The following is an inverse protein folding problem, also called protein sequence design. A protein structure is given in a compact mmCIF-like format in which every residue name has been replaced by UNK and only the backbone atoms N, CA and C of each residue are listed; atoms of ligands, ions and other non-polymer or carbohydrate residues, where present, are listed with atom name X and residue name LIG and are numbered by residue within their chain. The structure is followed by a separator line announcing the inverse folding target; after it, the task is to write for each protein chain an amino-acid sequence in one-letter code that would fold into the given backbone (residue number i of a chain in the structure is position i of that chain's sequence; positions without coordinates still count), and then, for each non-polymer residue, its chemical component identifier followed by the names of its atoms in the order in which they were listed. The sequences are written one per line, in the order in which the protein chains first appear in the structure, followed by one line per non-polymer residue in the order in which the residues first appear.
data_IF_759255810919
#
_entry.id   IF_759255810919
#
_cell.length_a   1.000
_cell.length_b   1.000
_cell.length_c   1.000
_cell.angle_alpha   90.00
_cell.angle_beta   90.00
_cell.angle_gamma   90.00
#
_symmetry.space_group_name_H-M   'P 1'
#
loop_
_entity.id
_entity.type
_entity.pdbx_description
1 polymer ?
#
# COMPACT_ATOMS: atom_id res chain seq x y z
N UNK A 1 -1.01 -1.74 -5.48
CA UNK A 1 -1.19 -2.00 -4.22
C UNK A 1 0.27 -2.15 -3.23
N UNK A 2 0.98 -3.34 -3.62
CA UNK A 2 2.37 -3.64 -2.72
C UNK A 2 3.36 -2.29 -2.88
N UNK A 3 3.69 -1.92 -4.24
CA UNK A 3 4.66 -0.93 -4.41
C UNK A 3 4.07 0.39 -3.33
N UNK A 4 2.94 0.89 -3.33
CA UNK A 4 1.94 1.84 -2.70
C UNK A 4 2.58 1.53 -0.93
N UNK A 5 2.22 0.29 -0.52
CA UNK A 5 2.41 0.34 0.41
C UNK A 5 4.01 0.18 0.86
N UNK A 6 5.02 0.05 0.03
CA UNK A 6 6.23 -0.13 0.41
C UNK A 6 6.87 1.01 -0.17
N UNK A 7 6.55 1.95 -0.66
CA UNK A 7 6.84 3.71 -1.38
C UNK A 7 6.50 4.23 0.69
N UNK A 8 5.43 4.32 1.38
CA UNK A 8 5.31 4.78 2.58
C UNK A 8 5.76 4.47 4.06
N UNK A 9 5.73 2.81 3.82
CA UNK A 9 6.22 2.08 4.89
C UNK A 9 8.15 2.16 4.80
N UNK A 10 8.57 2.44 3.67
CA UNK A 10 9.85 2.61 3.63
C UNK A 10 10.81 4.36 4.11
N UNK A 11 9.60 4.94 4.02
CA UNK A 11 10.19 6.56 4.35
C UNK A 11 9.48 6.73 5.54
N UNK A 12 8.28 6.05 6.46
CA UNK A 12 7.94 6.34 7.14
C UNK A 12 8.70 6.56 8.69
N UNK A 13 9.57 5.27 8.94
CA UNK A 13 10.37 5.76 9.91
C UNK A 13 10.99 6.82 9.94
N UNK A 14 11.84 6.92 9.08
CA UNK A 14 12.57 8.05 8.66
C UNK A 14 11.78 9.37 8.60
N UNK A 15 10.58 9.62 8.06
CA UNK A 15 10.25 10.84 8.59
C UNK A 15 9.58 11.12 9.79
N UNK A 16 9.54 9.84 10.70
CA UNK A 16 8.75 10.09 11.80
C UNK A 16 10.39 10.53 13.13
N UNK A 17 11.49 9.79 12.79
CA UNK A 17 13.00 10.73 13.22
C UNK A 17 13.06 12.07 13.18
N UNK A 18 12.89 11.69 11.68
CA UNK A 18 13.40 13.37 11.45
C UNK A 18 12.01 14.27 11.88
N UNK A 19 10.89 14.22 12.06
CA UNK A 19 10.20 15.45 12.68
C UNK A 19 10.12 15.63 14.31
N UNK A 20 11.58 14.96 14.50
CA UNK A 20 11.85 14.86 15.69
C UNK A 20 10.86 13.75 17.12
N UNK A 21 10.25 12.67 16.37
CA UNK A 21 10.23 11.62 17.54
C UNK A 21 10.79 10.17 17.37
N UNK A 22 11.03 9.71 18.71
CA UNK A 22 11.98 8.64 19.15
C UNK A 22 11.75 7.51 18.04
N UNK A 23 13.19 6.70 18.01
CA UNK A 23 12.50 5.71 17.46
C UNK A 23 11.74 4.52 18.19
N UNK A 24 11.45 4.33 19.03
CA UNK A 24 10.34 3.69 20.06
C UNK A 24 9.12 4.32 19.09
N UNK A 25 8.59 5.56 18.90
CA UNK A 25 8.13 5.93 18.33
C UNK A 25 7.34 5.32 17.00
N UNK A 26 8.77 5.70 16.04
CA UNK A 26 8.98 4.85 14.93
C UNK A 26 8.55 3.26 15.02
N UNK A 27 9.48 2.75 15.81
CA UNK A 27 8.67 1.02 15.90
C UNK A 27 7.51 0.81 16.20
N UNK A 28 6.88 1.56 16.99
CA UNK A 28 5.33 1.42 17.83
C UNK A 28 4.28 1.66 16.65
N UNK A 29 4.93 2.62 15.53
CA UNK A 29 3.92 3.33 14.31
C UNK A 29 4.27 1.79 13.56
N UNK A 30 5.40 1.48 13.13
CA UNK A 30 5.51 -0.21 12.46
C UNK A 30 5.21 -1.03 12.67
N UNK A 31 4.81 -1.48 13.92
CA UNK A 31 4.69 -3.01 14.65
C UNK A 31 2.56 -2.63 14.71
N UNK A 32 2.02 -1.67 14.78
CA UNK A 32 0.96 -1.26 14.45
C UNK A 32 -0.04 -1.39 12.77
N UNK A 33 1.27 -0.93 12.38
CA UNK A 33 1.12 -1.47 10.52
C UNK A 33 1.44 -2.60 10.31
N UNK A 34 2.13 -3.48 10.75
CA UNK A 34 2.26 -4.87 10.50
C UNK A 34 0.95 -5.54 11.04
N UNK A 35 0.45 -5.09 12.38
CA UNK A 35 -0.95 -5.87 12.97
C UNK A 35 -2.01 -5.38 11.87
N UNK A 36 -1.92 -4.10 11.98
CA UNK A 36 -3.17 -3.75 10.03
C UNK A 36 -2.96 -5.00 9.19
N UNK A 37 -1.88 -4.78 9.05
CA UNK A 37 -1.86 -6.48 7.62
C UNK A 37 -2.28 -7.39 7.62
N UNK A 38 -1.50 -7.98 8.76
CA UNK A 38 -1.90 -9.32 9.12
C UNK A 38 -3.28 -9.58 9.87
N UNK A 39 -4.06 -8.94 10.72
CA UNK A 39 -5.29 -9.40 11.55
C UNK A 39 -6.02 -9.63 10.37
N UNK A 40 -6.25 -8.56 9.77
CA UNK A 40 -7.73 -9.15 8.42
C UNK A 40 -7.69 -9.85 7.71
N UNK A 41 -6.14 -10.33 7.44
CA UNK A 41 -6.22 -11.72 6.54
C UNK A 41 -7.00 -12.99 7.22
N UNK A 42 -7.25 -13.03 8.14
CA UNK A 42 -8.30 -14.09 8.65
C UNK A 42 -9.29 -14.09 8.63
N UNK A 43 -10.25 -12.97 8.36
CA UNK A 43 -11.86 -12.42 7.77
C UNK A 43 -11.16 -12.16 6.18
N UNK A 44 -10.46 -11.77 5.41
CA UNK A 44 -10.52 -11.14 3.97
C UNK A 44 -10.94 -12.07 3.39
N UNK A 45 -10.41 -13.44 3.41
CA UNK A 45 -10.95 -14.69 2.69
C UNK A 45 -12.52 -14.43 2.53
N UNK A 46 -13.59 -14.77 3.95
CA UNK A 46 -14.72 -14.79 3.95
C UNK A 46 -15.30 -13.63 3.48
N UNK A 47 -14.87 -12.59 3.61
CA UNK A 47 -15.34 -10.58 3.00
C UNK A 47 -15.18 -11.32 1.14
N UNK A 48 -13.99 -11.55 1.09
CA UNK A 48 -14.13 -12.20 -0.85
C UNK A 48 -15.20 -13.09 -0.99
N UNK A 49 -15.45 -14.17 -0.10
CA UNK A 49 -16.47 -15.49 -0.60
C UNK A 49 -18.18 -14.77 -0.36
N UNK A 50 -18.27 -14.08 0.59
CA UNK A 50 -19.63 -13.33 0.62
C UNK A 50 -19.83 -12.12 -0.15
N UNK A 51 -18.74 -11.23 -0.04
CA UNK A 51 -18.77 -9.46 -1.26
C UNK A 51 -18.36 -9.98 -2.30
N UNK A 52 -17.67 -10.48 -3.12
CA UNK A 52 -16.49 -10.78 -3.95
C UNK A 52 -15.84 -10.34 -4.01
N UNK A 53 -14.47 -10.35 -5.20
CA UNK A 53 -13.42 -10.09 -5.02
C UNK A 53 -13.15 -8.72 -5.20
N UNK A 54 -13.97 -7.95 -6.10
CA UNK A 54 -13.64 -6.95 -6.69
C UNK A 54 -13.97 -5.47 -5.47
N UNK A 55 -15.50 -5.85 -5.12
CA UNK A 55 -15.36 -4.80 -3.84
C UNK A 55 -14.33 -4.62 -3.13
N UNK A 56 -13.95 -5.95 -2.66
CA UNK A 56 -13.34 -5.88 -1.50
C UNK A 56 -11.44 -5.31 -2.09
N UNK A 57 -11.09 -5.39 -3.12
CA UNK A 57 -10.02 -4.49 -3.54
C UNK A 57 -10.35 -3.28 -3.69
N UNK A 58 -11.92 -2.66 -3.84
CA UNK A 58 -11.81 -1.41 -4.39
C UNK A 58 -11.73 -0.80 -2.69
N UNK A 59 -12.71 -1.62 -2.00
CA UNK A 59 -12.43 -0.87 -0.26
C UNK A 59 -11.20 -0.79 0.14
N UNK A 60 -10.42 -1.50 -0.43
CA UNK A 60 -8.73 -1.52 0.03
C UNK A 60 -7.99 -0.46 -0.98
N UNK A 61 -8.29 -0.31 -2.39
CA UNK A 61 -7.94 0.79 -2.88
C UNK A 61 -8.56 2.57 -1.90
N UNK A 62 -9.70 2.18 -1.60
CA UNK A 62 -10.17 3.12 -0.67
C UNK A 62 -9.62 3.59 0.25
N UNK A 63 -8.92 2.51 1.19
CA UNK A 63 -8.41 2.93 2.41
C UNK A 63 -6.96 3.14 1.92
N UNK A 64 -6.26 3.03 1.24
CA UNK A 64 -5.07 3.55 0.28
C UNK A 64 -4.95 4.83 0.21
N UNK A 65 -5.75 5.80 -0.39
CA UNK A 65 -6.20 7.09 -0.85
C UNK A 65 -6.35 7.73 0.45
N UNK A 66 -7.27 7.51 1.63
CA UNK A 66 -7.38 7.50 2.68
C UNK A 66 -5.99 7.88 3.86
N UNK A 67 -5.50 6.48 3.67
CA UNK A 67 -3.83 6.55 3.83
C UNK A 67 -2.89 8.12 3.79
N UNK A 68 -3.09 7.75 2.19
CA UNK A 68 -2.32 9.32 1.49
C UNK A 68 -2.95 10.55 1.81
N UNK A 69 -4.34 10.49 2.17
CA UNK A 69 -4.97 12.20 2.75
C UNK A 69 -4.26 12.33 4.07
N UNK A 70 -4.35 11.40 4.65
CA UNK A 70 -3.79 11.50 5.96
C UNK A 70 -2.34 11.74 6.48
N UNK A 71 -1.92 10.86 5.62
CA UNK A 71 -0.12 10.94 5.36
C UNK A 71 0.29 12.90 4.81
N UNK A 72 -0.73 13.76 4.05
CA UNK A 72 -0.37 15.04 3.83
C UNK A 72 -1.40 15.72 4.76
N UNK A 73 -1.85 15.35 5.95
CA UNK A 73 -2.64 16.22 6.44
C UNK A 73 -1.61 16.75 7.50
N UNK A 74 -0.70 15.86 7.97
CA UNK A 74 -0.07 16.54 8.94
C UNK A 74 1.26 15.60 8.84
N UNK A 75 2.49 15.98 10.23
CA UNK A 75 2.87 15.14 10.52
C UNK A 75 3.03 14.90 11.98
N UNK A 76 2.39 15.27 12.78
CA UNK A 76 1.74 14.84 14.00
C UNK A 76 1.73 13.21 14.20
N UNK A 77 2.30 12.52 15.37
CA UNK A 77 3.00 11.04 15.57
C UNK A 77 1.72 10.41 15.30
N UNK A 78 0.19 11.13 15.63
CA UNK A 78 -1.17 10.38 15.56
C UNK A 78 -1.61 10.33 14.20
N UNK A 79 -0.88 11.21 13.40
CA UNK A 79 -1.42 11.21 11.64
C UNK A 79 -0.49 9.83 11.11
N UNK A 80 0.77 9.83 11.60
CA UNK A 80 1.92 8.41 11.21
C UNK A 80 1.23 7.25 11.87
N UNK A 81 0.21 7.50 12.80
CA UNK A 81 -0.61 5.75 13.01
C UNK A 81 -1.64 5.72 12.17
N UNK A 82 -2.42 6.63 11.88
CA UNK A 82 -3.74 6.41 11.30
C UNK A 82 -3.34 6.03 9.98
N UNK A 83 -2.53 6.72 9.55
CA UNK A 83 -1.85 6.71 7.86
C UNK A 83 -1.14 5.25 7.60
N UNK A 84 -0.29 4.40 8.85
CA UNK A 84 0.12 3.29 8.55
C UNK A 84 -0.78 2.34 8.90
N UNK A 85 -2.18 2.71 9.77
CA UNK A 85 -3.18 1.76 9.78
C UNK A 85 -4.06 1.83 8.61
N UNK A 86 -4.37 2.27 7.98
CA UNK A 86 -4.79 2.66 6.70
C UNK A 86 -4.21 2.18 5.96
N UNK A 87 -2.97 2.20 5.68
CA UNK A 87 -2.26 1.69 4.58
C UNK A 87 -2.30 0.27 5.01
N UNK A 88 -2.21 -0.67 5.72
CA UNK A 88 -1.94 -2.12 6.14
C UNK A 88 -3.18 -2.32 6.04
N UNK A 89 -4.44 -1.87 6.47
CA UNK A 89 -5.75 -2.24 6.09
C UNK A 89 -6.19 -2.64 4.54
N UNK A 90 -5.36 -1.39 4.22
CA UNK A 90 -5.98 -1.05 2.51
C UNK A 90 -4.85 -1.94 1.50
N UNK A 91 -3.71 -2.41 2.08
CA UNK A 91 -2.78 -3.01 1.63
C UNK A 91 -3.48 -4.94 1.45
N UNK A 92 -3.95 -4.95 2.79
CA UNK A 92 -4.64 -6.19 2.93
C UNK A 92 -5.22 -6.55 1.82
N UNK A 93 -7.14 -5.71 1.98
CA UNK A 93 -7.92 -5.95 1.01
C UNK A 93 -7.83 -5.76 -0.45
N UNK A 94 -6.38 -5.01 -0.91
CA UNK A 94 -6.23 -5.07 -2.36
C UNK A 94 -5.40 -5.93 -2.72
N UNK A 95 -4.42 -6.10 -1.86
CA UNK A 95 -3.64 -6.99 -2.40
C UNK A 95 -4.12 -8.77 -2.30
N UNK A 96 -4.56 -9.03 -1.48
CA UNK A 96 -5.15 -10.66 -1.04
C UNK A 96 -6.20 -10.80 -2.08
N UNK A 97 -7.43 -9.50 -2.17
CA UNK A 97 -7.56 -9.58 -3.60
C UNK A 97 -7.62 -9.88 -4.82
N UNK A 98 -6.23 -8.67 -4.70
CA UNK A 98 -5.77 -9.14 -6.32
C UNK A 98 -5.39 -10.61 -6.63
N UNK A 99 -4.54 -11.00 -5.78
CA UNK A 99 -4.07 -12.12 -6.16
C UNK A 99 -4.96 -13.43 -6.04
N UNK A 100 -6.27 -13.46 -5.01
CA UNK A 100 -7.37 -14.12 -5.67
C UNK A 100 -7.61 -14.11 -7.15
N UNK A 101 -7.92 -13.32 -7.23
CA UNK A 101 -8.58 -13.00 -8.91
C UNK A 101 -7.30 -13.20 -9.71
N UNK A 102 -6.42 -13.35 -9.71
CA UNK A 102 -5.44 -14.00 -10.48
C UNK A 102 -5.40 -15.46 -10.11
N UNK A 103 -5.40 -16.06 -9.19
CA UNK A 103 -5.57 -17.58 -8.44
C UNK A 103 -6.90 -17.85 -9.59
N UNK A 104 -7.67 -17.22 -9.90
CA UNK A 104 -8.94 -17.46 -10.78
C UNK A 104 -8.80 -17.66 -11.76
N UNK A 105 -8.05 -16.96 -12.62
CA UNK A 105 -8.12 -16.90 -13.77
C UNK A 105 -7.14 -17.13 -14.34
N UNK A 106 -6.34 -18.43 -14.29
CA UNK A 106 -4.93 -19.52 -14.66
C UNK A 106 -5.46 -20.70 -14.91
N UNK A 107 -5.22 -21.58 -15.99
CA UNK A 107 -5.70 -23.08 -15.34
C UNK A 107 -4.17 -23.63 -14.62
N UNK A 108 -4.10 -24.49 -14.18
CA UNK A 108 -3.20 -25.52 -13.42
C UNK A 108 -2.04 -25.70 -14.41
N UNK A 109 -1.63 -25.54 -15.43
CA UNK A 109 -0.66 -25.69 -15.80
C UNK A 109 0.28 -24.24 -16.34
N UNK A 110 -0.38 -22.98 -16.70
CA UNK A 110 -0.07 -21.87 -16.52
C UNK A 110 0.42 -21.01 -14.99
N UNK A 111 -0.12 -21.98 -13.98
CA UNK A 111 0.24 -21.17 -13.01
C UNK A 111 1.37 -20.86 -12.04
N UNK A 112 2.38 -21.76 -13.00
CA UNK A 112 4.14 -21.58 -12.36
C UNK A 112 4.44 -20.28 -13.68
N UNK A 113 4.19 -20.14 -14.85
CA UNK A 113 4.80 -19.29 -15.43
C UNK A 113 3.82 -18.04 -15.29
N UNK A 114 2.30 -17.81 -14.77
CA UNK A 114 1.94 -16.77 -14.16
C UNK A 114 2.10 -16.30 -13.06
N UNK A 115 2.58 -16.81 -12.40
CA UNK A 115 2.77 -16.63 -10.90
C UNK A 115 4.38 -16.00 -11.29
N UNK A 116 4.74 -16.56 -11.52
CA UNK A 116 6.32 -16.26 -12.01
C UNK A 116 6.46 -14.72 -12.57
N UNK A 117 6.09 -14.61 -13.59
CA UNK A 117 5.74 -13.14 -14.35
C UNK A 117 4.62 -12.10 -13.40
N UNK A 118 4.19 -12.48 -13.03
CA UNK A 118 3.11 -11.51 -11.78
C UNK A 118 3.94 -11.11 -10.75
N UNK A 119 5.21 -11.93 -10.16
CA UNK A 119 5.62 -12.02 -8.92
C UNK A 119 6.67 -10.82 -9.34
N UNK A 120 7.89 -11.14 -10.43
CA UNK A 120 8.34 -10.20 -11.21
C UNK A 120 7.85 -8.78 -11.50
N UNK A 121 6.85 -8.76 -11.70
CA UNK A 121 6.56 -7.40 -12.17
C UNK A 121 6.10 -6.63 -10.81
N UNK A 122 5.80 -7.35 -9.84
CA UNK A 122 5.31 -6.89 -8.68
C UNK A 122 6.43 -6.49 -7.79
N UNK A 123 7.41 -7.21 -7.30
CA UNK A 123 9.10 -7.14 -7.07
C UNK A 123 9.60 -6.38 -7.25
N UNK A 124 9.57 -5.73 -9.25
CA UNK A 124 10.29 -4.99 -9.85
C UNK A 124 9.66 -3.86 -9.40
N UNK A 125 8.51 -3.18 -9.62
CA UNK A 125 7.32 -2.38 -8.77
C UNK A 125 7.97 -2.14 -7.79
N UNK A 126 7.75 -2.61 -6.42
CA UNK A 126 8.31 -2.84 -5.22
C UNK A 126 9.70 -2.17 -5.07
N UNK A 127 10.74 -2.62 -5.66
CA UNK A 127 12.41 -2.30 -5.89
C UNK A 127 12.21 -0.81 -6.18
N UNK A 128 11.50 -0.47 -7.36
CA UNK A 128 11.31 0.97 -7.80
C UNK A 128 10.56 2.11 -6.62
N UNK A 129 9.38 1.37 -6.13
CA UNK A 129 8.92 1.82 -5.24
C UNK A 129 9.89 2.60 -3.70
N UNK A 130 11.00 1.37 -3.41
CA UNK A 130 11.61 1.70 -2.27
C UNK A 130 12.75 2.64 -2.91
N UNK A 131 13.68 2.85 -3.47
CA UNK A 131 14.19 3.11 -3.93
C UNK A 131 13.48 4.88 -3.93
N UNK A 132 12.75 4.84 -4.87
CA UNK A 132 11.99 6.57 -5.15
C UNK A 132 11.89 6.56 -4.11
N UNK A 133 10.92 6.06 -2.76
CA UNK A 133 10.84 6.41 -1.64
C UNK A 133 12.22 7.34 -0.87
N UNK A 134 13.22 6.37 -0.53
CA UNK A 134 14.45 7.28 -0.21
C UNK A 134 14.67 8.50 -0.72
N UNK A 135 14.71 8.67 -2.33
CA UNK A 135 14.46 10.29 -2.61
C UNK A 135 13.70 10.83 -2.86
N UNK A 136 12.53 10.79 -2.86
CA UNK A 136 11.41 12.01 -2.45
C UNK A 136 11.47 12.03 -1.51
N UNK A 137 12.39 11.71 -0.01
CA UNK A 137 12.19 12.23 1.31
C UNK A 137 13.31 13.05 1.56
N UNK A 138 14.58 12.44 0.51
CA UNK A 138 15.38 13.68 0.55
C UNK A 138 15.79 14.57 -0.61
N UNK A 139 14.51 14.83 -1.55
CA UNK A 139 14.49 15.89 -2.80
C UNK A 139 14.15 17.09 -2.35
N UNK A 140 13.68 17.12 -0.91
CA UNK A 140 13.13 18.84 -0.09
C UNK A 140 14.49 19.15 0.28
N UNK A 141 15.77 19.43 -0.02
CA UNK A 141 16.84 20.16 0.65
C UNK A 141 16.78 19.74 2.08
N UNK A 142 16.32 18.69 2.90
CA UNK A 142 16.87 18.52 4.05
C UNK A 142 15.11 19.09 4.96
N UNK A 143 14.04 19.41 4.29
CA UNK A 143 12.57 19.29 4.96
C UNK A 143 11.89 18.26 5.02
N UNK A 144 12.13 17.45 6.12
CA UNK A 144 11.58 15.96 6.14
C UNK A 144 10.02 16.50 5.90
N UNK A 145 9.40 17.24 6.03
CA UNK A 145 7.58 17.53 6.32
C UNK A 145 7.36 17.56 4.70
N UNK A 146 7.88 18.24 3.40
CA UNK A 146 7.90 18.22 2.58
C UNK A 146 8.18 17.06 1.83
N UNK A 147 9.65 16.47 2.35
CA UNK A 147 9.57 15.11 1.54
C UNK A 147 8.64 14.12 2.06
N UNK A 148 7.96 14.07 3.18
CA UNK A 148 6.63 13.21 3.30
C UNK A 148 6.05 13.44 2.67
N UNK A 149 5.70 14.94 2.87
CA UNK A 149 3.82 15.04 1.51
C UNK A 149 4.34 14.43 0.12
N UNK A 150 5.84 14.59 -0.58
CA UNK A 150 6.14 14.02 -1.83
C UNK A 150 5.91 12.86 -1.58
N UNK A 151 6.25 11.81 -0.61
CA UNK A 151 5.85 10.20 -0.34
C UNK A 151 4.79 9.83 -0.99
N UNK A 152 3.64 10.97 0.13
CA UNK A 152 2.24 10.57 -0.10
C UNK A 152 1.49 11.01 -1.03
N UNK A 153 1.89 12.03 -1.69
CA UNK A 153 1.35 12.70 -3.53
C UNK A 153 1.62 12.14 -4.57
N UNK A 154 3.32 10.90 -4.47
CA UNK A 154 3.39 9.99 -5.43
C UNK A 154 2.72 8.68 -5.60
N UNK A 155 1.93 8.52 -4.29
CA UNK A 155 0.98 7.60 -3.92
C UNK A 155 -0.35 7.13 -5.22
N UNK A 156 -0.60 8.49 -5.51
CA UNK A 156 -1.99 9.06 -6.46
C UNK A 156 -1.93 8.76 -7.76
N UNK A 157 -0.89 8.95 -8.39
CA UNK A 157 -0.87 8.10 -9.91
C UNK A 157 -0.71 6.77 -9.76
N UNK A 158 -0.13 6.15 -8.72
CA UNK A 158 0.10 4.64 -9.02
C UNK A 158 -1.51 4.12 -8.29
N UNK A 159 -2.36 5.20 -7.85
CA UNK A 159 -3.72 4.73 -7.10
C UNK A 159 -4.41 4.89 -8.32
N UNK A 160 -4.89 6.19 -9.00
CA UNK A 160 -5.42 6.15 -10.18
C UNK A 160 -5.40 5.19 -11.43
N UNK A 161 -3.95 4.03 -11.83
CA UNK A 161 -3.54 2.92 -12.69
C UNK A 161 -4.59 2.12 -12.08
N UNK A 162 -4.25 1.76 -10.08
CA UNK A 162 -4.77 0.66 -10.01
C UNK A 162 -6.75 0.28 -9.83
N UNK A 163 -7.04 2.16 -9.54
CA UNK A 163 -8.53 2.04 -9.80
C UNK A 163 -9.22 1.64 -11.22
N UNK A 164 -8.37 2.59 -12.63
CA UNK A 164 -8.67 2.57 -13.37
C UNK A 164 -8.44 0.74 -14.46
N UNK A 165 -7.52 -0.15 -13.83
CA UNK A 165 -7.16 -1.43 -14.24
C UNK A 165 -8.86 -1.97 -13.69
N UNK A 166 -9.26 -1.70 -11.89
CA UNK A 166 -10.10 -2.51 -11.52
C UNK A 166 -11.60 -1.86 -12.18
N UNK A 167 -11.32 -0.62 -12.97
CA UNK A 167 -12.89 -0.41 -13.27
C UNK A 167 -13.00 -1.32 -14.91
N UNK A 168 -11.70 -1.03 -15.86
CA UNK A 168 -11.69 -1.93 -16.74
C UNK A 168 -12.24 -3.20 -16.72
N UNK A 169 -11.81 -3.75 -15.39
CA UNK A 169 -11.60 -5.46 -15.56
C UNK A 169 -13.61 -5.53 -14.92
N UNK A 170 -14.10 -4.30 -14.80
CA UNK A 170 -15.46 -4.18 -14.23
C UNK A 170 -16.54 -4.25 -15.50
N UNK A 171 -15.77 -3.57 -16.49
CA UNK A 171 -16.86 -3.82 -18.10
C UNK A 171 -16.86 -4.78 -19.00
N UNK A 172 -15.12 -5.22 -19.01
CA UNK A 172 -14.43 -6.33 -20.00
C UNK A 172 -15.61 -7.73 -19.24
N UNK A 173 -16.34 -7.93 -19.09
CA UNK A 173 -17.26 -8.76 -18.64
C UNK A 173 -19.07 -8.60 -18.68
#
# INVERSE_FOLDING_TARGET
SYALMNLIMTSAPLAIVGCGFSQGNAADVVMVHVLAMSIPSFFTGHLILRFGVRPIIAVGLTLLCLAALSGLSGTGLFNFFITLILLGLGWNFSFIGATNLLANNHTANERGKTQGVNDMIVFGFVALASLSSGALLNCSGGDIQQGWQLVNLAMFPLLVISASTLLVLKIAK
#
